data_IF_603940315091
#
_entry.id   IF_603940315091
#
_cell.length_a   1.000
_cell.length_b   1.000
_cell.length_c   1.000
_cell.angle_alpha   90.00
_cell.angle_beta   90.00
_cell.angle_gamma   90.00
#
_symmetry.space_group_name_H-M   'P 1'
#
loop_
_entity.id
_entity.type
_entity.pdbx_description
1 polymer ?
#
# COMPACT_ATOMS: atom_id res chain seq x y z
N UNK A 1 -36.18 -12.60 11.44
CA UNK A 1 -35.61 -13.65 10.27
C UNK A 1 -36.01 -11.88 9.40
N UNK A 2 -34.75 -11.34 9.49
CA UNK A 2 -34.94 -9.90 8.55
C UNK A 2 -33.95 -10.18 7.13
N UNK A 3 -35.43 -9.95 6.23
CA UNK A 3 -34.52 -10.34 4.33
C UNK A 3 -33.61 -8.71 4.52
N UNK A 4 -32.24 -8.79 4.57
CA UNK A 4 -31.69 -8.19 3.79
C UNK A 4 -31.72 -8.37 2.39
N UNK A 5 -32.49 -7.66 1.36
CA UNK A 5 -32.50 -7.54 0.36
C UNK A 5 -31.29 -7.59 -0.53
N UNK A 6 -30.50 -8.27 -1.00
CA UNK A 6 -28.92 -8.10 -1.65
C UNK A 6 -28.92 -6.74 -2.67
N UNK A 7 -28.67 -5.77 -1.57
CA UNK A 7 -28.31 -4.73 -2.31
C UNK A 7 -27.06 -4.80 -3.06
N UNK A 8 -26.89 -5.03 -4.19
CA UNK A 8 -25.97 -5.20 -5.18
C UNK A 8 -25.08 -4.16 -4.91
N UNK A 9 -23.47 -5.00 -4.11
CA UNK A 9 -22.35 -4.44 -3.98
C UNK A 9 -22.37 -3.26 -5.00
N UNK A 10 -21.34 -2.45 -4.40
CA UNK A 10 -20.79 -1.51 -5.95
C UNK A 10 -19.50 -2.37 -6.47
N UNK A 11 -19.79 -1.84 -7.31
CA UNK A 11 -18.47 -2.59 -7.95
C UNK A 11 -17.60 -1.99 -8.23
N UNK A 12 -16.30 -2.44 -8.63
CA UNK A 12 -15.17 -2.36 -8.59
C UNK A 12 -13.99 -3.42 -9.47
N UNK A 13 -13.11 -2.41 -9.92
CA UNK A 13 -12.04 -3.60 -11.17
C UNK A 13 -10.88 -2.97 -10.65
N UNK A 14 -9.74 -4.69 -10.73
CA UNK A 14 -8.44 -4.21 -10.07
C UNK A 14 -7.97 -4.78 -11.67
N UNK A 15 -6.88 -4.13 -12.11
CA UNK A 15 -5.84 -4.14 -13.32
C UNK A 15 -4.86 -4.14 -12.54
N UNK A 16 -4.47 -5.02 -12.27
CA UNK A 16 -3.12 -5.73 -11.60
C UNK A 16 -1.92 -6.71 -13.39
N UNK A 17 -0.63 -5.93 -12.60
CA UNK A 17 0.04 -6.74 -13.75
C UNK A 17 1.83 -5.79 -13.11
N UNK A 18 2.89 -6.88 -14.15
CA UNK A 18 4.19 -6.22 -13.31
C UNK A 18 4.31 -4.60 -14.57
N UNK A 19 5.38 -4.47 -13.88
CA UNK A 19 6.30 -3.05 -14.76
C UNK A 19 6.23 -3.42 -15.66
N UNK A 20 6.30 -2.12 -17.21
CA UNK A 20 6.19 -2.24 -18.57
C UNK A 20 4.95 -3.03 -19.25
N UNK A 21 3.72 -4.05 -18.53
CA UNK A 21 2.82 -4.90 -19.07
C UNK A 21 1.80 -4.10 -19.48
N UNK A 22 1.45 -2.73 -19.99
CA UNK A 22 1.20 -1.89 -21.27
C UNK A 22 -0.54 -1.76 -19.77
N UNK A 23 -0.52 -1.53 -18.83
CA UNK A 23 -1.47 -1.44 -17.95
C UNK A 23 -2.28 0.06 -18.13
N UNK A 24 -1.21 1.00 -17.94
CA UNK A 24 -1.78 2.64 -18.28
C UNK A 24 -3.14 2.34 -19.52
N UNK A 25 -2.18 2.14 -20.92
CA UNK A 25 -2.99 1.61 -22.15
C UNK A 25 -4.26 1.14 -22.26
N UNK A 26 -4.30 -0.14 -21.25
CA UNK A 26 -5.31 -0.71 -21.15
C UNK A 26 -6.72 0.32 -20.73
N UNK A 27 -6.20 0.82 -19.49
CA UNK A 27 -7.01 1.58 -18.72
C UNK A 27 -7.41 2.85 -19.46
N UNK A 28 -6.77 3.57 -20.11
CA UNK A 28 -6.90 4.42 -20.90
C UNK A 28 -8.18 4.09 -22.04
N UNK A 29 -8.01 2.58 -22.26
CA UNK A 29 -8.77 2.34 -23.49
C UNK A 29 -10.74 1.70 -23.16
N UNK A 30 -10.23 1.05 -21.57
CA UNK A 30 -11.70 0.73 -20.69
C UNK A 30 -12.27 2.12 -20.50
N UNK A 31 -10.96 2.91 -20.35
CA UNK A 31 -12.38 4.93 -19.61
C UNK A 31 -13.19 5.05 -20.85
N UNK A 32 -12.73 4.50 -22.35
CA UNK A 32 -13.57 5.11 -23.36
C UNK A 32 -15.03 4.37 -23.43
N UNK A 33 -15.08 2.98 -23.16
CA UNK A 33 -16.42 2.24 -23.23
C UNK A 33 -16.82 2.18 -21.99
N UNK A 34 -16.33 2.16 -20.64
CA UNK A 34 -16.89 1.75 -19.55
C UNK A 34 -16.69 3.11 -18.48
N UNK A 35 -17.90 2.90 -17.70
CA UNK A 35 -18.03 4.47 -16.92
C UNK A 35 -17.58 4.21 -15.32
N UNK A 36 -16.15 4.22 -15.86
CA UNK A 36 -15.03 3.98 -14.41
C UNK A 36 -14.23 5.23 -14.23
N UNK A 37 -13.52 5.00 -13.44
CA UNK A 37 -12.59 6.73 -13.20
C UNK A 37 -11.31 5.78 -11.93
N UNK A 38 -10.14 6.05 -12.94
CA UNK A 38 -8.99 5.56 -12.65
C UNK A 38 -8.17 5.97 -11.22
N UNK A 39 -7.72 4.97 -10.46
CA UNK A 39 -6.91 4.86 -8.83
C UNK A 39 -5.77 4.85 -9.50
N UNK A 40 -4.61 4.95 -9.24
CA UNK A 40 -3.17 4.87 -9.06
C UNK A 40 -2.80 3.62 -8.18
N UNK A 41 -2.50 2.73 -8.13
CA UNK A 41 -1.84 1.81 -7.02
C UNK A 41 -0.73 1.23 -7.14
N UNK A 42 0.75 2.03 -7.35
CA UNK A 42 1.38 2.37 -7.34
C UNK A 42 2.35 2.79 -6.25
N UNK A 43 3.28 2.62 -5.80
CA UNK A 43 4.49 3.04 -4.25
C UNK A 43 4.89 4.08 -5.15
N UNK A 44 5.42 4.17 -6.14
CA UNK A 44 6.44 5.05 -6.74
C UNK A 44 5.44 6.88 -7.30
N UNK A 45 4.15 6.36 -8.00
CA UNK A 45 3.76 7.25 -8.66
C UNK A 45 3.36 8.06 -8.00
N UNK A 46 2.93 8.13 -6.58
CA UNK A 46 2.44 9.22 -5.56
C UNK A 46 3.10 10.31 -5.57
N UNK A 47 4.77 10.31 -5.78
CA UNK A 47 5.60 11.28 -5.61
C UNK A 47 5.54 12.49 -6.57
N UNK A 48 5.64 13.82 -5.91
CA UNK A 48 5.76 14.81 -7.06
C UNK A 48 7.25 14.99 -7.65
N UNK A 49 7.34 15.00 -8.92
CA UNK A 49 8.73 15.80 -9.74
C UNK A 49 9.42 14.10 -9.83
N UNK A 50 9.16 13.12 -9.70
CA UNK A 50 9.21 11.58 -10.00
C UNK A 50 8.51 10.99 -11.24
N UNK A 51 8.78 11.65 -12.40
CA UNK A 51 8.10 11.46 -13.58
C UNK A 51 8.53 10.31 -14.04
N UNK A 52 10.10 10.22 -14.52
CA UNK A 52 10.37 9.26 -15.54
C UNK A 52 10.93 8.22 -15.25
N UNK A 53 11.84 7.94 -14.16
CA UNK A 53 11.98 7.24 -13.67
C UNK A 53 10.95 6.59 -12.82
N UNK A 54 9.54 6.64 -12.57
CA UNK A 54 8.53 5.84 -12.38
C UNK A 54 7.59 5.29 -13.23
N UNK A 55 7.99 5.83 -14.73
CA UNK A 55 7.04 5.68 -15.78
C UNK A 55 5.69 6.03 -15.56
N UNK A 56 5.82 7.22 -15.04
CA UNK A 56 4.35 7.97 -14.92
C UNK A 56 3.98 8.59 -16.25
N UNK A 57 2.02 8.71 -16.16
CA UNK A 57 1.63 8.48 -17.56
C UNK A 57 1.60 10.35 -17.36
N UNK A 58 2.19 10.59 -18.71
CA UNK A 58 2.29 11.96 -19.23
C UNK A 58 1.14 12.47 -19.11
N UNK A 59 1.74 13.88 -19.70
CA UNK A 59 0.50 14.91 -19.57
C UNK A 59 -0.58 14.67 -20.48
N UNK A 60 -0.72 13.96 -21.72
CA UNK A 60 -1.85 13.51 -22.75
C UNK A 60 -2.68 12.24 -22.07
N UNK A 61 -1.80 11.84 -21.57
CA UNK A 61 -2.64 10.06 -21.26
C UNK A 61 -3.50 10.74 -19.72
N UNK A 62 -3.39 11.36 -19.06
CA UNK A 62 -3.54 11.92 -18.02
C UNK A 62 -4.78 13.03 -18.01
N UNK A 63 -4.53 13.48 -19.17
CA UNK A 63 -6.04 14.26 -19.80
C UNK A 63 -6.74 13.51 -20.56
N UNK A 64 -6.86 12.63 -20.78
CA UNK A 64 -7.51 11.16 -21.44
C UNK A 64 -7.86 10.52 -20.45
N UNK A 65 -7.22 9.63 -19.62
CA UNK A 65 -7.71 8.98 -17.94
C UNK A 65 -6.90 9.66 -16.98
N UNK A 66 -8.01 10.58 -16.15
CA UNK A 66 -7.08 10.92 -14.96
C UNK A 66 -7.12 10.03 -14.00
N UNK A 67 -6.35 10.14 -13.34
CA UNK A 67 -5.57 9.37 -12.65
C UNK A 67 -5.66 9.60 -10.91
N UNK A 68 -6.59 9.34 -10.11
CA UNK A 68 -6.17 9.20 -8.48
C UNK A 68 -5.27 9.17 -7.49
N UNK A 69 -4.50 9.59 -6.48
CA UNK A 69 -3.28 9.42 -5.89
C UNK A 69 -1.75 9.42 -6.81
N UNK A 70 -1.86 10.03 -7.69
CA UNK A 70 -0.75 10.74 -9.16
C UNK A 70 -0.35 12.20 -7.82
N UNK A 71 1.10 11.95 -7.51
CA UNK A 71 1.53 13.27 -6.76
C UNK A 71 1.12 13.56 -5.47
N UNK A 72 0.53 13.00 -4.67
CA UNK A 72 -0.08 13.44 -3.65
C UNK A 72 1.14 13.54 -2.43
N UNK A 73 2.16 13.31 -2.43
CA UNK A 73 3.33 13.16 -1.82
C UNK A 73 4.29 14.18 -2.36
N UNK A 74 5.23 14.28 -1.24
CA UNK A 74 6.78 14.93 -1.61
C UNK A 74 7.56 14.03 -1.33
N UNK A 75 8.67 13.51 -2.09
CA UNK A 75 9.39 12.69 -2.30
C UNK A 75 10.23 12.31 -0.41
N UNK A 76 10.59 13.37 0.42
CA UNK A 76 10.86 12.96 1.55
C UNK A 76 9.74 12.30 2.55
N UNK A 77 8.40 12.28 2.19
CA UNK A 77 7.56 12.09 2.90
C UNK A 77 7.11 10.28 2.97
N UNK A 78 7.03 9.25 4.04
CA UNK A 78 6.85 8.15 3.47
C UNK A 78 5.43 8.13 3.38
N UNK A 79 4.80 6.64 2.71
CA UNK A 79 3.54 6.76 2.29
C UNK A 79 3.50 5.01 2.64
N UNK A 80 2.53 4.04 3.18
CA UNK A 80 2.39 3.20 3.67
C UNK A 80 1.26 2.65 3.05
N UNK A 81 1.38 1.59 3.16
CA UNK A 81 -0.19 0.24 2.63
C UNK A 81 -1.17 0.86 3.30
N UNK A 82 -1.54 1.37 4.56
CA UNK A 82 -2.25 1.80 5.48
C UNK A 82 -2.86 3.05 4.60
N UNK A 83 -1.61 4.23 4.38
CA UNK A 83 -2.12 5.56 4.17
C UNK A 83 -3.12 4.99 2.55
N UNK A 84 -2.64 4.12 1.70
CA UNK A 84 -3.15 3.51 0.69
C UNK A 84 -4.40 3.31 0.77
N UNK A 85 -4.74 2.43 1.79
CA UNK A 85 -5.59 2.08 2.40
C UNK A 85 -6.83 2.92 2.57
N UNK A 86 -6.56 3.82 3.45
CA UNK A 86 -7.70 5.16 3.87
C UNK A 86 -7.71 5.90 2.54
N UNK A 87 -6.78 6.19 1.67
CA UNK A 87 -7.01 7.09 0.45
C UNK A 87 -7.86 6.33 -0.45
N UNK A 88 -7.39 5.74 -0.81
CA UNK A 88 -8.47 4.53 -2.03
C UNK A 88 -9.82 3.98 -1.09
N UNK A 89 -10.23 3.96 -0.66
CA UNK A 89 -11.20 3.74 0.28
C UNK A 89 -12.41 4.79 0.12
N UNK A 90 -11.77 6.35 0.54
CA UNK A 90 -12.01 7.78 0.37
C UNK A 90 -12.42 7.78 -1.04
N UNK A 91 -11.59 7.62 -2.07
CA UNK A 91 -11.39 7.59 -3.57
C UNK A 91 -12.44 6.68 -4.28
N UNK A 92 -12.39 5.73 -3.90
CA UNK A 92 -13.74 4.63 -4.52
C UNK A 92 -14.98 5.05 -4.17
N UNK A 93 -15.37 5.91 -2.96
CA UNK A 93 -16.83 6.37 -2.02
C UNK A 93 -17.17 7.13 -3.03
N UNK A 94 -15.93 8.21 -2.90
CA UNK A 94 -16.59 9.39 -4.45
C UNK A 94 -16.75 8.70 -5.29
N UNK A 95 -16.27 8.16 -6.56
CA UNK A 95 -16.13 7.32 -7.59
C UNK A 95 -17.79 6.64 -7.72
N UNK A 96 -17.64 6.23 -6.51
CA UNK A 96 -18.98 5.57 -6.33
C UNK A 96 -20.20 5.86 -6.40
N UNK A 97 -20.82 6.90 -5.67
CA UNK A 97 -21.44 8.15 -4.94
C UNK A 97 -21.64 8.64 -6.30
N UNK A 98 -20.72 9.22 -7.29
CA UNK A 98 -20.95 10.05 -8.55
C UNK A 98 -21.55 8.81 -9.54
N UNK A 99 -21.99 7.77 -9.47
CA UNK A 99 -22.49 6.63 -10.14
C UNK A 99 -21.44 5.67 -11.17
N UNK A 100 -19.97 5.98 -10.73
CA UNK A 100 -19.26 5.71 -11.46
C UNK A 100 -18.28 4.14 -11.14
N UNK A 101 -17.52 3.42 -11.75
CA UNK A 101 -16.74 2.16 -11.03
C UNK A 101 -15.22 2.90 -11.08
N UNK A 102 -14.81 2.24 -9.89
CA UNK A 102 -13.84 2.78 -9.12
C UNK A 102 -12.87 1.35 -9.93
N UNK A 103 -11.92 1.94 -11.04
CA UNK A 103 -11.33 1.22 -11.78
C UNK A 103 -9.38 1.01 -11.28
N UNK A 104 -9.10 0.40 -10.36
CA UNK A 104 -7.60 0.32 -9.78
C UNK A 104 -6.35 -0.45 -10.59
N UNK A 105 -5.15 0.43 -10.82
CA UNK A 105 -4.78 0.19 -11.81
C UNK A 105 -3.40 0.47 -10.89
N UNK A 106 -2.29 -0.68 -10.90
CA UNK A 106 -0.96 -1.19 -10.76
C UNK A 106 -0.56 -1.90 -10.24
N UNK A 107 1.06 -1.64 -9.80
CA UNK A 107 2.14 -3.23 -9.91
C UNK A 107 1.94 -3.03 -8.07
N UNK A 108 2.08 -2.84 -7.43
CA UNK A 108 1.88 -2.89 -5.46
C UNK A 108 1.06 -3.88 -5.15
N UNK A 109 1.10 -5.14 -5.30
CA UNK A 109 0.64 -6.27 -4.87
C UNK A 109 0.36 -6.23 -3.45
N UNK A 110 0.93 -5.81 -2.70
CA UNK A 110 0.88 -5.49 -1.25
C UNK A 110 -0.19 -4.61 -1.27
N UNK A 111 -0.58 -3.15 -1.85
CA UNK A 111 -1.29 -2.45 -1.93
C UNK A 111 -2.87 -3.06 -1.96
N UNK A 112 -2.87 -3.74 -3.27
CA UNK A 112 -4.32 -4.37 -3.54
C UNK A 112 -4.55 -5.03 -2.16
N UNK A 113 -3.65 -5.83 -1.46
CA UNK A 113 -3.98 -7.29 -0.80
C UNK A 113 -4.00 -6.40 0.73
N UNK A 114 -3.80 -4.90 1.23
CA UNK A 114 -3.93 -4.42 1.74
C UNK A 114 -5.39 -3.94 1.80
N UNK A 115 -5.95 -3.02 0.59
CA UNK A 115 -7.01 -3.18 0.36
C UNK A 115 -8.72 -4.19 0.33
N UNK A 116 -8.09 -5.12 0.03
CA UNK A 116 -9.27 -6.24 -0.10
C UNK A 116 -9.34 -6.94 0.96
N UNK A 117 -8.33 -7.39 1.23
CA UNK A 117 -8.19 -8.42 2.93
C UNK A 117 -7.88 -7.43 4.09
N UNK A 118 -7.95 -5.84 4.05
CA UNK A 118 -7.53 -5.06 5.30
C UNK A 118 -6.25 -5.28 5.83
N UNK A 119 -5.95 -4.49 6.83
CA UNK A 119 -4.58 -4.60 7.65
C UNK A 119 -5.15 -4.80 8.86
N UNK A 120 -4.36 -5.78 9.38
CA UNK A 120 -4.42 -5.76 11.36
C UNK A 120 -3.92 -4.25 11.65
N UNK A 121 -4.59 -3.88 13.14
CA UNK A 121 -4.39 -2.56 13.22
C UNK A 121 -3.10 -2.74 13.94
N UNK A 122 -1.83 -2.34 13.20
CA UNK A 122 -0.48 -2.41 13.78
C UNK A 122 -0.12 -0.74 14.21
N UNK A 123 0.61 -0.71 15.33
CA UNK A 123 0.92 0.76 15.50
C UNK A 123 1.45 1.12 14.47
N UNK A 124 1.61 2.44 14.24
CA UNK A 124 2.54 3.42 12.91
C UNK A 124 3.91 3.14 13.22
N UNK A 125 4.96 3.27 12.29
CA UNK A 125 6.09 3.20 12.55
C UNK A 125 6.81 4.64 13.00
N UNK A 126 7.49 4.34 13.82
CA UNK A 126 8.21 5.21 15.22
C UNK A 126 9.85 5.40 14.83
N UNK A 127 10.02 6.13 14.44
CA UNK A 127 11.59 6.88 13.97
C UNK A 127 12.36 6.60 15.39
N UNK A 128 12.37 6.84 16.12
CA UNK A 128 13.09 6.98 17.55
C UNK A 128 13.27 5.02 17.78
N UNK A 129 12.31 4.78 17.54
CA UNK A 129 11.75 3.18 18.36
C UNK A 129 12.63 2.48 17.05
N UNK A 130 13.31 2.57 15.54
CA UNK A 130 13.79 2.21 14.89
C UNK A 130 15.52 2.94 14.77
N UNK A 131 15.51 3.79 15.20
CA UNK A 131 16.89 4.37 15.41
C UNK A 131 17.74 3.80 16.49
N UNK A 132 16.92 3.23 17.66
CA UNK A 132 17.68 2.25 18.70
C UNK A 132 17.70 1.24 18.06
N UNK A 133 16.67 0.52 17.51
CA UNK A 133 16.77 -1.05 16.96
C UNK A 133 18.03 -1.62 15.92
N UNK A 134 18.40 -0.22 15.07
CA UNK A 134 19.29 -0.30 13.81
C UNK A 134 20.34 0.08 14.56
N UNK A 135 20.59 1.21 15.41
CA UNK A 135 21.86 1.02 16.55
C UNK A 135 22.57 -0.06 17.38
N UNK A 136 21.42 -1.26 17.99
CA UNK A 136 21.48 -2.38 18.67
C UNK A 136 22.04 -3.56 17.35
N UNK A 137 21.33 -3.46 16.32
CA UNK A 137 21.79 -4.48 15.06
C UNK A 137 23.53 -4.20 14.41
N UNK A 138 23.52 -2.84 14.99
CA UNK A 138 25.28 -2.16 14.88
C UNK A 138 26.03 -2.58 15.68
N UNK A 139 25.54 -2.45 16.72
CA UNK A 139 26.74 -2.65 17.66
C UNK A 139 26.54 -4.45 18.23
N UNK A 140 25.60 -5.35 18.08
CA UNK A 140 25.23 -6.86 18.43
C UNK A 140 24.88 -7.68 16.93
N UNK A 141 24.68 -7.54 15.53
CA UNK A 141 24.32 -7.93 14.85
C UNK A 141 22.74 -8.11 14.55
N UNK A 142 21.80 -8.40 13.30
CA UNK A 142 20.98 -8.91 13.26
C UNK A 142 20.63 -10.08 14.14
N UNK A 143 21.52 -10.83 13.94
CA UNK A 143 21.50 -12.64 14.31
C UNK A 143 20.67 -12.35 16.46
N UNK A 144 21.56 -11.47 16.69
CA UNK A 144 21.17 -11.13 18.33
C UNK A 144 19.39 -10.55 18.51
N UNK A 145 19.33 -9.83 17.72
CA UNK A 145 18.27 -9.09 17.94
C UNK A 145 16.68 -9.96 17.43
N UNK A 146 17.42 -11.35 15.98
CA UNK A 146 16.46 -12.50 15.99
C UNK A 146 16.51 -13.48 17.23
N UNK A 147 16.95 -13.45 18.17
CA UNK A 147 17.02 -13.97 19.65
C UNK A 147 15.84 -13.80 20.39
N UNK A 148 16.69 -12.14 20.46
CA UNK A 148 15.56 -11.30 21.45
C UNK A 148 14.18 -11.59 20.80
N UNK A 149 14.03 -11.63 19.47
CA UNK A 149 12.32 -11.92 18.73
C UNK A 149 11.68 -12.93 19.29
N UNK A 150 12.90 -14.07 18.92
CA UNK A 150 12.36 -15.65 19.59
C UNK A 150 12.05 -15.80 20.69
N UNK A 151 12.70 -14.44 21.77
CA UNK A 151 12.14 -14.90 23.26
C UNK A 151 11.02 -13.72 23.14
N UNK A 152 10.63 -13.41 22.76
CA UNK A 152 9.33 -12.62 23.03
C UNK A 152 8.12 -12.98 22.20
N UNK A 153 8.09 -12.91 20.92
CA UNK A 153 7.42 -13.96 19.48
C UNK A 153 7.60 -15.19 18.98
N UNK A 154 8.22 -15.87 19.69
CA UNK A 154 8.57 -17.08 18.63
C UNK A 154 7.55 -17.58 17.41
N UNK A 155 6.51 -17.03 17.29
CA UNK A 155 5.77 -17.35 16.15
C UNK A 155 6.00 -16.11 14.60
N UNK A 156 6.20 -15.23 14.95
CA UNK A 156 7.13 -13.91 13.98
C UNK A 156 8.33 -14.63 13.82
N UNK A 157 9.39 -14.61 14.76
CA UNK A 157 10.86 -15.27 14.70
C UNK A 157 10.80 -17.19 13.58
N UNK A 158 9.95 -17.65 14.11
CA UNK A 158 9.71 -18.77 13.02
C UNK A 158 9.33 -18.42 11.73
N UNK A 159 9.09 -17.49 11.60
CA UNK A 159 8.26 -16.55 10.11
C UNK A 159 9.49 -15.88 9.44
N UNK A 160 10.39 -15.06 10.08
CA UNK A 160 10.94 -13.96 9.80
C UNK A 160 12.65 -14.52 9.50
N UNK A 161 12.97 -14.71 8.60
CA UNK A 161 14.36 -14.90 8.54
C UNK A 161 15.69 -14.10 8.96
N UNK A 162 16.31 -14.33 9.78
CA UNK A 162 17.44 -13.62 10.24
C UNK A 162 18.13 -12.45 9.73
N UNK A 163 18.20 -12.68 7.89
CA UNK A 163 18.64 -11.81 7.46
C UNK A 163 17.49 -10.77 6.27
N UNK A 164 15.89 -10.37 6.90
CA UNK A 164 15.21 -9.82 6.59
C UNK A 164 15.25 -8.69 7.79
N UNK A 165 16.06 -7.27 7.72
CA UNK A 165 16.45 -6.67 8.85
C UNK A 165 15.07 -5.83 8.81
N UNK A 166 14.14 -5.36 7.45
CA UNK A 166 12.61 -4.89 7.45
C UNK A 166 11.92 -5.77 8.38
N UNK A 167 11.80 -6.71 7.67
CA UNK A 167 10.78 -7.49 8.78
C UNK A 167 11.30 -7.46 10.23
N UNK A 168 12.37 -8.05 10.91
CA UNK A 168 12.63 -7.85 11.99
C UNK A 168 13.22 -6.86 13.19
N UNK A 169 13.23 -5.88 12.43
CA UNK A 169 13.31 -4.15 12.62
C UNK A 169 11.24 -4.09 13.05
N UNK A 170 10.66 -4.36 11.74
CA UNK A 170 9.26 -4.53 12.29
C UNK A 170 8.85 -4.87 13.51
N UNK A 171 8.64 -6.48 13.62
CA UNK A 171 8.07 -7.29 14.28
C UNK A 171 8.64 -6.70 15.61
N UNK A 172 10.47 -6.68 16.14
CA UNK A 172 10.22 -5.78 16.99
C UNK A 172 10.25 -4.64 17.68
N UNK A 173 9.67 -3.64 16.80
CA UNK A 173 9.11 -2.25 16.54
C UNK A 173 7.66 -2.46 17.48
N UNK A 174 6.77 -3.39 16.36
CA UNK A 174 5.25 -3.79 16.85
C UNK A 174 5.29 -4.04 18.66
N UNK A 175 6.64 -5.35 18.83
CA UNK A 175 6.03 -5.60 20.09
C UNK A 175 6.66 -4.54 21.18
N UNK A 176 7.34 -3.72 21.23
CA UNK A 176 7.63 -2.61 21.78
C UNK A 176 6.82 -1.80 22.45
N UNK A 177 6.08 -1.65 21.27
CA UNK A 177 4.61 -1.01 22.08
C UNK A 177 3.44 -1.86 22.38
N UNK A 178 3.43 -3.04 22.01
CA UNK A 178 2.63 -4.22 23.17
C UNK A 178 3.37 -3.71 24.98
N UNK A 179 4.61 -4.04 25.16
CA UNK A 179 4.98 -3.38 26.14
C UNK A 179 4.67 -2.40 27.37
N UNK A 180 4.13 -1.75 26.19
CA UNK A 180 4.21 0.26 26.78
C UNK A 180 2.41 0.39 27.32
N UNK A 181 1.69 -0.67 27.01
CA UNK A 181 0.34 -0.91 27.23
C UNK A 181 0.42 -1.42 28.72
#
# INVERSE_FOLDING_TARGET
MSDISKASLPKAIFLMGPTASGKTALAIELRKILPVELISVDSALIYKGMDIGTAKPNAEELLAAPHRLLDIRDPSQAYSAADFRRDALAEMADITAAGRIPLLVGGTMLYFKALLEGLSPLPSADPEVRARIEQQAAEQGWESLHRQLQEVDPVAAARIHPNDPQRLSRALEVFSFRVKL
#
